data_IF_547397117567
#
_entry.id   IF_547397117567
#
_cell.length_a   1.000
_cell.length_b   1.000
_cell.length_c   1.000
_cell.angle_alpha   90.00
_cell.angle_beta   90.00
_cell.angle_gamma   90.00
#
_symmetry.space_group_name_H-M   'P 1'
#
loop_
_entity.id
_entity.type
_entity.pdbx_description
1 polymer ?
#
# COMPACT_ATOMS: atom_id res chain seq x y z
N UNK A 1 -31.97 -14.90 40.19
CA UNK A 1 -30.47 -14.52 39.79
C UNK A 1 -29.92 -14.96 38.71
N UNK A 2 -29.47 -14.57 37.75
CA UNK A 2 -29.01 -14.31 36.36
C UNK A 2 -27.70 -14.52 36.81
N UNK A 3 -27.12 -15.65 35.96
CA UNK A 3 -25.46 -15.60 35.64
C UNK A 3 -25.02 -14.79 35.06
N UNK A 4 -23.67 -13.39 35.25
CA UNK A 4 -22.99 -13.10 34.30
C UNK A 4 -22.72 -13.24 33.10
N UNK A 5 -22.86 -12.17 32.26
CA UNK A 5 -22.15 -13.32 30.65
C UNK A 5 -20.83 -12.92 30.70
N UNK A 6 -20.02 -13.89 30.64
CA UNK A 6 -18.42 -13.69 30.56
C UNK A 6 -17.48 -13.40 29.31
N UNK A 7 -16.73 -12.44 29.71
CA UNK A 7 -16.02 -11.42 28.99
C UNK A 7 -15.28 -12.52 27.40
N UNK A 8 -15.49 -11.70 26.14
CA UNK A 8 -15.01 -12.30 25.37
C UNK A 8 -13.83 -10.51 24.79
N UNK A 9 -12.98 -11.11 25.15
CA UNK A 9 -11.66 -10.14 24.69
C UNK A 9 -11.74 -11.21 23.31
N UNK A 10 -12.26 -10.37 21.81
CA UNK A 10 -11.79 -10.01 20.78
C UNK A 10 -10.17 -10.16 20.72
N UNK A 11 -9.33 -11.63 20.76
CA UNK A 11 -7.99 -11.45 20.35
C UNK A 11 -8.25 -11.83 18.47
N UNK A 12 -7.39 -10.18 18.44
CA UNK A 12 -7.30 -10.53 16.89
C UNK A 12 -6.03 -11.28 16.60
N UNK A 13 -6.35 -12.88 16.17
CA UNK A 13 -5.47 -13.51 15.84
C UNK A 13 -4.67 -12.66 14.33
N UNK A 14 -3.33 -12.97 14.23
CA UNK A 14 -2.93 -12.22 13.16
C UNK A 14 -2.43 -13.88 12.07
N UNK A 15 -3.63 -13.83 11.45
CA UNK A 15 -3.66 -14.35 10.08
C UNK A 15 -2.27 -13.74 9.14
N UNK A 16 -1.53 -14.57 9.24
CA UNK A 16 -0.46 -15.05 9.12
C UNK A 16 -0.32 -15.47 7.45
N UNK A 17 -0.57 -14.18 6.77
CA UNK A 17 -0.59 -14.14 5.24
C UNK A 17 0.37 -14.40 4.68
N UNK A 18 0.91 -15.97 3.89
CA UNK A 18 1.95 -16.20 3.02
C UNK A 18 2.34 -15.22 1.73
N UNK A 19 3.17 -13.87 1.95
CA UNK A 19 2.71 -13.00 1.05
C UNK A 19 3.68 -13.23 0.04
N UNK A 20 3.29 -12.45 -1.47
CA UNK A 20 4.22 -12.77 -2.33
C UNK A 20 5.80 -12.38 -2.34
N UNK A 21 6.10 -11.80 -0.58
CA UNK A 21 7.10 -11.49 -0.34
C UNK A 21 8.21 -12.42 0.49
N UNK A 22 9.09 -12.90 0.47
CA UNK A 22 9.68 -13.78 1.30
C UNK A 22 9.94 -12.75 2.75
N UNK A 23 10.70 -12.95 3.43
CA UNK A 23 11.17 -12.82 4.64
C UNK A 23 12.39 -12.10 4.26
N UNK A 24 13.16 -12.04 3.57
CA UNK A 24 14.64 -11.99 2.88
C UNK A 24 14.60 -10.62 2.25
N UNK A 25 12.88 -10.48 1.13
CA UNK A 25 12.96 -9.36 0.75
C UNK A 25 12.17 -8.62 0.94
N UNK A 26 11.58 -8.77 1.93
CA UNK A 26 10.69 -7.61 2.93
C UNK A 26 11.79 -6.94 3.71
N UNK A 27 13.22 -7.83 4.38
CA UNK A 27 14.06 -7.06 4.83
C UNK A 27 14.98 -5.82 3.96
N UNK A 28 15.09 -6.55 2.88
CA UNK A 28 15.47 -5.47 1.63
C UNK A 28 14.74 -4.75 1.45
N UNK A 29 13.69 -4.72 0.85
CA UNK A 29 13.47 -3.42 0.93
C UNK A 29 12.78 -2.39 2.34
N UNK A 30 13.08 -2.88 3.23
CA UNK A 30 12.53 -1.88 4.54
C UNK A 30 14.05 -1.03 4.11
N UNK A 31 15.32 -2.33 4.33
CA UNK A 31 16.80 -1.48 4.10
C UNK A 31 16.78 -0.43 2.94
N UNK A 32 16.31 -0.50 2.17
CA UNK A 32 16.16 0.10 0.68
C UNK A 32 15.47 1.38 1.40
N UNK A 33 14.14 1.66 1.55
CA UNK A 33 13.85 2.92 2.77
C UNK A 33 14.29 3.11 3.71
N UNK A 34 15.21 2.86 4.17
CA UNK A 34 15.99 3.58 5.38
C UNK A 34 17.16 4.57 5.01
N UNK A 35 17.85 3.16 4.37
CA UNK A 35 18.75 3.65 3.11
C UNK A 35 18.51 5.49 2.51
N UNK A 36 17.42 4.89 1.61
CA UNK A 36 16.89 6.29 0.90
C UNK A 36 16.60 7.34 1.49
N UNK A 37 16.42 7.50 3.06
CA UNK A 37 15.89 8.67 3.81
C UNK A 37 17.31 9.07 4.49
N UNK A 38 18.43 8.17 4.77
CA UNK A 38 19.46 8.62 5.36
C UNK A 38 20.68 9.23 4.26
N UNK A 39 20.71 8.69 3.29
CA UNK A 39 21.36 9.24 2.68
C UNK A 39 20.88 10.53 1.48
N UNK A 40 19.34 11.13 1.70
CA UNK A 40 18.88 12.37 1.53
C UNK A 40 19.45 13.41 2.26
N UNK A 41 19.65 13.24 3.54
CA UNK A 41 20.05 13.59 5.02
C UNK A 41 21.23 13.84 4.89
N UNK A 42 22.41 12.84 4.22
CA UNK A 42 23.89 13.03 3.99
C UNK A 42 23.95 13.24 2.52
N UNK A 43 22.74 13.93 1.70
CA UNK A 43 23.35 14.76 0.18
C UNK A 43 24.21 13.00 -0.27
N UNK A 44 23.82 12.04 -0.59
CA UNK A 44 24.53 11.38 -0.55
C UNK A 44 23.26 10.07 -1.80
N UNK A 45 24.22 9.59 -2.92
CA UNK A 45 23.46 8.56 -3.83
C UNK A 45 23.56 6.97 -3.28
N UNK A 46 22.38 6.74 -3.47
CA UNK A 46 22.36 5.53 -3.19
C UNK A 46 22.74 4.28 -4.56
N UNK A 47 23.01 3.17 -4.66
CA UNK A 47 23.40 1.95 -5.45
C UNK A 47 21.82 1.97 -6.04
N UNK A 48 21.80 2.17 -7.41
CA UNK A 48 20.69 1.75 -8.19
C UNK A 48 20.57 0.21 -9.11
N UNK A 49 21.18 -0.20 -8.29
CA UNK A 49 20.96 -1.41 -8.87
C UNK A 49 20.20 -2.77 -8.43
N UNK A 50 19.43 -3.56 -8.69
CA UNK A 50 18.11 -4.25 -8.76
C UNK A 50 18.78 -5.08 -7.16
N UNK A 51 18.51 -5.35 -6.36
CA UNK A 51 18.94 -6.14 -5.53
C UNK A 51 18.48 -7.62 -5.65
N UNK A 52 17.50 -8.34 -6.28
CA UNK A 52 17.12 -9.08 -6.91
C UNK A 52 16.11 -9.26 -8.12
N UNK A 53 15.97 -9.78 -9.05
CA UNK A 53 15.02 -9.64 -9.90
C UNK A 53 13.99 -9.63 -9.35
N UNK A 54 13.46 -10.10 -9.41
CA UNK A 54 11.60 -9.92 -8.59
C UNK A 54 11.76 -8.54 -7.96
N UNK A 55 12.51 -8.01 -7.01
CA UNK A 55 12.34 -6.54 -6.75
C UNK A 55 12.68 -5.40 -8.23
N UNK A 56 13.12 -5.99 -8.86
CA UNK A 56 13.04 -5.44 -10.42
C UNK A 56 12.03 -5.37 -11.04
N UNK A 57 10.63 -6.01 -10.62
CA UNK A 57 9.31 -5.66 -11.55
C UNK A 57 9.14 -4.65 -11.14
N UNK A 58 8.19 -3.30 -11.64
CA UNK A 58 7.73 -2.89 -12.21
C UNK A 58 6.00 -3.19 -10.58
N UNK A 59 6.04 -2.50 -9.86
CA UNK A 59 4.98 -2.59 -8.46
C UNK A 59 4.61 -0.98 -8.15
N UNK A 60 3.51 -0.66 -7.96
CA UNK A 60 2.69 0.26 -7.26
C UNK A 60 2.95 0.42 -5.73
N UNK A 61 3.51 1.15 -4.77
CA UNK A 61 3.99 1.41 -3.50
C UNK A 61 3.30 2.25 -2.83
N UNK A 62 3.14 2.01 -1.35
CA UNK A 62 2.85 3.33 -0.37
C UNK A 62 3.87 3.14 0.80
N UNK A 63 5.32 3.90 1.33
CA UNK A 63 5.85 4.26 2.15
C UNK A 63 5.12 5.00 3.48
N UNK A 64 4.89 4.29 4.62
CA UNK A 64 4.34 5.10 5.74
C UNK A 64 5.76 4.91 6.83
N UNK A 65 5.79 6.25 7.29
CA UNK A 65 6.72 6.52 8.42
C UNK A 65 5.52 6.70 9.51
N UNK A 66 6.01 6.14 10.54
CA UNK A 66 5.79 6.43 11.88
C UNK A 66 7.25 6.87 12.97
N UNK A 67 7.13 7.65 14.06
CA UNK A 67 8.20 8.13 14.97
C UNK A 67 7.35 8.02 16.25
N UNK A 68 7.74 6.95 17.24
CA UNK A 68 7.35 6.67 18.37
C UNK A 68 5.86 6.39 18.80
N UNK A 69 5.98 5.66 17.82
CA UNK A 69 4.18 5.28 17.17
C UNK A 69 3.39 6.14 16.32
N UNK A 70 3.51 7.59 15.95
CA UNK A 70 2.93 8.48 15.83
C UNK A 70 3.31 8.53 14.12
N UNK A 71 2.17 8.66 13.14
CA UNK A 71 1.90 9.09 11.89
C UNK A 71 2.96 9.91 11.58
N UNK A 72 4.15 9.71 11.28
CA UNK A 72 5.28 10.66 10.31
C UNK A 72 5.20 11.84 9.30
N UNK A 73 4.98 10.49 7.77
CA UNK A 73 4.94 10.87 6.24
C UNK A 73 4.35 9.54 6.15
N UNK A 74 3.06 9.89 4.70
CA UNK A 74 2.66 8.86 4.04
C UNK A 74 3.07 9.11 2.56
N UNK A 75 3.47 8.60 1.62
CA UNK A 75 3.24 8.77 0.09
C UNK A 75 3.43 7.66 -0.31
N UNK A 76 2.69 7.72 -1.71
CA UNK A 76 2.83 6.07 -2.63
C UNK A 76 2.22 6.60 -4.14
N UNK A 77 2.84 5.56 -4.69
CA UNK A 77 2.53 5.33 -6.15
C UNK A 77 1.96 4.14 -6.54
N UNK A 78 0.08 4.77 -7.24
CA UNK A 78 -0.30 3.47 -7.50
C UNK A 78 0.10 2.71 -8.82
N UNK A 79 0.14 3.43 -9.90
CA UNK A 79 0.44 2.83 -11.09
C UNK A 79 2.22 2.65 -11.06
N UNK A 80 2.40 1.57 -11.49
CA UNK A 80 4.32 1.12 -11.40
C UNK A 80 4.75 1.98 -12.66
N UNK A 81 5.69 2.69 -12.28
CA UNK A 81 6.17 3.62 -12.98
C UNK A 81 7.48 2.93 -13.73
N UNK A 82 8.11 2.51 -12.36
CA UNK A 82 9.87 2.23 -12.07
C UNK A 82 9.68 0.76 -10.94
N UNK A 83 10.65 0.13 -11.52
CA UNK A 83 11.12 -1.16 -10.41
C UNK A 83 10.83 -0.84 -8.78
N UNK A 84 10.17 -1.94 -8.41
CA UNK A 84 9.51 -2.30 -6.74
C UNK A 84 10.85 -1.20 -6.00
N UNK A 85 11.62 -1.62 -5.54
CA UNK A 85 12.93 -1.10 -5.03
C UNK A 85 13.61 0.45 -5.21
N UNK A 86 12.94 0.78 -6.73
CA UNK A 86 13.23 2.09 -6.93
C UNK A 86 12.10 2.93 -6.64
N UNK A 87 10.90 2.35 -6.72
CA UNK A 87 9.37 2.85 -6.22
C UNK A 87 9.70 2.97 -4.34
N UNK A 88 9.77 2.40 -4.06
CA UNK A 88 9.97 1.79 -2.15
C UNK A 88 11.55 3.44 -1.63
N UNK A 89 12.24 3.45 -2.77
CA UNK A 89 13.45 4.47 -2.44
C UNK A 89 12.74 5.99 -2.42
N UNK A 90 11.93 6.17 -3.45
CA UNK A 90 11.56 6.97 -3.99
C UNK A 90 10.33 7.38 -3.24
N UNK A 91 9.05 6.88 -2.56
CA UNK A 91 8.02 7.13 -1.46
C UNK A 91 8.97 7.24 -0.61
N UNK A 92 9.50 6.58 -0.08
CA UNK A 92 10.42 6.70 1.29
C UNK A 92 10.68 8.16 1.61
N UNK A 93 11.74 8.30 0.32
CA UNK A 93 12.50 9.88 0.49
C UNK A 93 10.77 10.91 0.90
N UNK A 94 10.16 10.64 -0.05
CA UNK A 94 8.79 11.43 -0.48
C UNK A 94 8.08 11.21 0.69
N UNK A 95 7.62 10.51 1.51
CA UNK A 95 7.07 10.16 2.87
C UNK A 95 7.90 11.02 4.02
N UNK A 96 9.18 10.93 3.87
CA UNK A 96 10.07 11.91 5.08
C UNK A 96 9.92 13.26 4.65
N UNK A 97 10.21 13.68 3.54
CA UNK A 97 10.32 14.94 3.23
C UNK A 97 9.13 15.74 2.45
N UNK A 98 8.44 15.70 1.51
CA UNK A 98 7.32 16.31 0.95
C UNK A 98 6.13 15.54 0.91
N UNK A 99 6.03 15.08 2.36
CA UNK A 99 4.29 15.05 2.91
C UNK A 99 4.18 16.59 3.71
N UNK A 100 3.58 17.21 2.76
CA UNK A 100 2.91 18.45 2.86
C UNK A 100 2.41 18.82 4.65
N UNK A 101 1.80 17.69 5.03
CA UNK A 101 1.38 17.71 6.18
C UNK A 101 2.24 17.21 7.66
N UNK A 102 3.33 17.02 7.53
CA UNK A 102 4.33 17.06 8.22
C UNK A 102 5.60 17.59 7.74
N UNK A 103 6.51 18.46 8.97
CA UNK A 103 7.61 18.57 8.45
C UNK A 103 9.08 18.08 8.35
N UNK A 104 9.75 18.13 7.14
CA UNK A 104 10.72 17.44 6.74
C UNK A 104 11.35 16.59 7.70
N UNK A 105 11.82 15.27 8.12
CA UNK A 105 12.58 14.25 9.04
C UNK A 105 13.99 14.72 9.28
N UNK A 106 14.30 14.79 10.47
CA UNK A 106 15.66 15.51 11.03
C UNK A 106 16.34 14.14 11.22
N UNK A 107 17.68 14.46 11.33
CA UNK A 107 18.71 13.17 11.51
C UNK A 107 19.02 13.12 12.67
N UNK A 108 18.41 13.46 14.27
CA UNK A 108 17.73 12.82 15.33
C UNK A 108 16.81 11.59 15.08
N UNK A 109 15.69 12.16 14.21
CA UNK A 109 14.69 11.58 14.54
C UNK A 109 14.86 9.72 13.87
N UNK A 110 15.66 10.15 12.40
CA UNK A 110 15.86 8.81 11.66
C UNK A 110 15.98 7.72 12.29
N UNK A 111 16.68 7.54 13.48
CA UNK A 111 17.29 6.56 14.29
C UNK A 111 15.88 5.52 14.91
N UNK A 112 15.01 6.28 15.23
CA UNK A 112 13.60 6.14 15.70
C UNK A 112 12.52 5.90 14.69
N UNK A 113 12.50 5.98 13.10
CA UNK A 113 11.52 5.74 12.34
C UNK A 113 11.09 4.46 12.28
N UNK A 114 9.64 4.22 11.97
CA UNK A 114 9.22 3.03 11.82
C UNK A 114 8.78 3.07 10.44
N UNK A 115 9.01 1.85 9.66
CA UNK A 115 8.90 2.36 8.49
C UNK A 115 7.44 1.07 8.41
N UNK A 116 6.56 1.29 7.75
CA UNK A 116 5.25 0.49 6.92
C UNK A 116 5.55 0.54 5.26
N UNK A 117 5.31 -0.69 4.59
CA UNK A 117 5.31 -1.12 3.54
C UNK A 117 4.61 -1.20 2.74
N UNK A 118 3.56 -0.80 2.29
CA UNK A 118 2.40 -1.75 1.32
C UNK A 118 2.17 -1.62 -0.26
N UNK A 119 2.78 -2.40 -0.04
CA UNK A 119 3.11 -3.07 -2.00
C UNK A 119 1.94 -3.58 -2.21
N UNK A 120 1.64 -2.88 -3.33
CA UNK A 120 0.79 -3.19 -4.84
C UNK A 120 0.78 -4.58 -5.77
N UNK A 121 -0.37 -5.51 -5.42
CA UNK A 121 0.12 -6.68 -6.37
C UNK A 121 -0.08 -6.06 -8.34
N UNK A 122 0.59 -6.73 -9.12
CA UNK A 122 0.15 -6.04 -10.31
C UNK A 122 -1.48 -5.97 -10.64
N UNK A 123 -1.55 -5.56 -11.38
CA UNK A 123 -3.33 -5.36 -11.49
C UNK A 123 -3.45 -6.44 -12.74
N UNK A 124 -4.64 -7.42 -12.34
CA UNK A 124 -5.47 -8.63 -13.18
C UNK A 124 -6.64 -8.57 -13.45
N UNK A 125 -6.89 -8.59 -14.52
CA UNK A 125 -8.67 -8.31 -15.11
C UNK A 125 -9.40 -9.47 -13.82
N UNK A 126 -10.70 -9.54 -13.02
CA UNK A 126 -11.06 -9.45 -12.41
C UNK A 126 -12.57 -9.24 -12.82
N UNK A 127 -13.51 -10.80 -12.61
CA UNK A 127 -15.00 -10.72 -13.01
C UNK A 127 -15.72 -9.92 -12.17
N UNK A 128 -16.91 -8.88 -11.73
CA UNK A 128 -17.64 -7.91 -10.96
C UNK A 128 -17.69 -8.98 -9.83
N UNK A 129 -18.26 -10.15 -9.85
CA UNK A 129 -18.80 -11.31 -9.00
C UNK A 129 -17.43 -11.96 -8.43
N UNK A 130 -16.42 -12.22 -8.48
CA UNK A 130 -15.07 -12.42 -7.62
C UNK A 130 -14.61 -10.88 -6.73
N UNK A 131 -14.94 -9.73 -6.71
CA UNK A 131 -14.30 -8.45 -6.06
C UNK A 131 -15.22 -8.39 -4.65
N UNK A 132 -14.38 -8.92 -3.72
CA UNK A 132 -14.37 -8.87 -2.39
C UNK A 132 -13.68 -7.60 -1.63
N UNK A 133 -15.04 -6.97 -1.16
CA UNK A 133 -14.45 -5.75 -0.26
C UNK A 133 -13.52 -5.88 0.66
N UNK A 134 -12.77 -4.81 0.57
CA UNK A 134 -12.03 -4.75 1.49
C UNK A 134 -10.53 -5.72 1.22
N UNK A 135 -10.61 -6.29 0.64
CA UNK A 135 -8.93 -7.41 -0.28
C UNK A 135 -8.88 -7.05 -1.31
N UNK A 136 -9.80 -6.54 -2.79
CA UNK A 136 -9.81 -6.35 -2.94
C UNK A 136 -9.56 -4.26 -3.68
N UNK A 137 -8.64 -3.45 -4.25
CA UNK A 137 -8.50 -2.27 -5.14
C UNK A 137 -8.88 -2.57 -6.60
N UNK A 138 -9.84 -1.67 -6.60
CA UNK A 138 -10.17 -1.59 -8.05
C UNK A 138 -10.08 -0.72 -9.22
N UNK A 139 -9.20 -1.17 -10.43
CA UNK A 139 -9.56 -0.15 -11.51
C UNK A 139 -10.49 -0.13 -12.83
N UNK A 140 -10.92 0.50 -13.00
CA UNK A 140 -11.69 1.06 -14.21
C UNK A 140 -11.47 1.05 -15.39
N UNK A 141 -11.12 0.81 -16.41
CA UNK A 141 -10.82 1.51 -17.23
C UNK A 141 -11.81 1.52 -19.01
N UNK A 142 -12.31 2.39 -19.70
CA UNK A 142 -12.70 2.41 -20.63
C UNK A 142 -12.43 3.88 -21.76
N UNK A 143 -11.67 3.05 -22.57
CA UNK A 143 -10.70 4.17 -23.60
C UNK A 143 -9.97 5.23 -22.92
N UNK A 144 -10.02 6.31 -22.79
CA UNK A 144 -9.39 7.63 -22.02
C UNK A 144 -9.80 7.92 -20.34
N UNK A 145 -10.69 6.95 -20.47
CA UNK A 145 -11.12 7.00 -18.65
C UNK A 145 -10.66 6.14 -18.07
N UNK A 146 -9.92 6.48 -16.88
CA UNK A 146 -9.43 5.23 -16.22
C UNK A 146 -10.17 6.09 -14.48
N UNK A 147 -10.34 4.86 -13.94
CA UNK A 147 -10.60 5.36 -12.06
C UNK A 147 -10.25 4.36 -11.53
N UNK A 148 -9.85 4.38 -10.31
CA UNK A 148 -8.67 3.28 -9.25
C UNK A 148 -8.99 3.54 -7.55
N UNK A 149 -9.82 2.73 -7.67
CA UNK A 149 -10.29 2.66 -5.74
C UNK A 149 -9.10 1.84 -4.43
N UNK A 150 -9.14 2.27 -3.65
CA UNK A 150 -7.93 1.47 -3.10
C UNK A 150 -8.72 0.36 -1.66
N UNK A 151 -8.12 -0.51 -1.55
CA UNK A 151 -8.92 -1.46 -1.14
C UNK A 151 -9.99 -1.41 0.29
N UNK A 152 -9.18 -0.37 1.03
CA UNK A 152 -9.55 0.20 2.05
C UNK A 152 -11.07 1.42 2.04
N UNK A 153 -10.81 1.95 1.07
CA UNK A 153 -12.08 3.14 1.07
C UNK A 153 -13.75 2.44 0.95
N UNK A 154 -13.69 1.58 0.22
CA UNK A 154 -15.37 0.49 0.59
C UNK A 154 -15.33 0.56 2.13
N UNK A 155 -14.11 -0.27 2.58
CA UNK A 155 -14.57 -0.17 4.42
C UNK A 155 -15.00 0.96 5.12
N UNK A 156 -13.61 1.70 4.75
CA UNK A 156 -14.14 2.80 5.32
C UNK A 156 -15.57 3.71 5.33
N UNK A 157 -16.16 3.43 3.98
CA UNK A 157 -17.47 4.01 3.72
C UNK A 157 -19.02 2.98 4.04
N UNK A 158 -18.36 1.93 4.22
CA UNK A 158 -19.47 1.08 4.35
C UNK A 158 -20.14 0.94 2.96
N UNK A 159 -19.60 0.53 2.20
CA UNK A 159 -19.73 0.12 0.59
C UNK A 159 -20.11 -1.28 0.34
N UNK A 160 -21.04 -1.74 -0.26
CA UNK A 160 -21.11 -3.05 -0.60
C UNK A 160 -20.25 -3.08 -1.99
N UNK A 161 -20.24 -4.58 -2.73
CA UNK A 161 -19.52 -4.93 -3.68
C UNK A 161 -19.73 -3.65 -5.04
N UNK A 162 -21.09 -3.74 -5.02
CA UNK A 162 -22.17 -3.01 -6.18
C UNK A 162 -21.71 -1.81 -6.03
N UNK A 163 -21.65 -1.16 -5.03
CA UNK A 163 -21.56 0.56 -5.20
C UNK A 163 -20.14 0.60 -5.02
N UNK A 164 -19.15 -0.29 -4.43
CA UNK A 164 -17.74 -0.37 -4.88
C UNK A 164 -17.30 0.06 -6.48
N UNK A 165 -18.35 -1.18 -7.23
CA UNK A 165 -17.49 -0.93 -8.34
C UNK A 165 -18.52 0.01 -9.47
N UNK A 166 -19.95 0.96 -9.15
CA UNK A 166 -20.09 1.97 -9.52
C UNK A 166 -19.10 3.04 -8.70
N UNK A 167 -18.56 3.56 -7.41
CA UNK A 167 -17.87 4.51 -7.06
C UNK A 167 -16.74 4.31 -8.05
N UNK A 168 -16.15 2.98 -8.26
CA UNK A 168 -14.82 3.15 -9.60
C UNK A 168 -15.26 3.79 -10.39
N UNK A 169 -16.27 2.87 -11.09
CA UNK A 169 -16.67 4.12 -12.58
C UNK A 169 -16.90 5.16 -12.07
N UNK A 170 -17.47 6.11 -11.41
CA UNK A 170 -17.49 7.23 -11.01
C UNK A 170 -16.17 7.92 -10.99
N UNK A 171 -15.07 7.45 -10.03
CA UNK A 171 -13.67 7.73 -10.25
C UNK A 171 -13.26 7.84 -11.32
N UNK A 172 -13.27 7.12 -12.51
CA UNK A 172 -13.33 6.95 -13.61
C UNK A 172 -13.42 7.94 -14.84
N UNK A 173 -14.68 8.62 -14.17
CA UNK A 173 -16.05 9.65 -15.04
C UNK A 173 -16.49 9.16 -15.87
N UNK A 174 -17.01 7.57 -15.44
CA UNK A 174 -18.00 6.87 -15.90
C UNK A 174 -19.40 6.95 -15.47
N UNK A 175 -20.38 7.00 -16.46
CA UNK A 175 -21.80 6.34 -15.40
C UNK A 175 -21.63 5.03 -14.67
N UNK A 176 -22.36 5.21 -13.42
CA UNK A 176 -22.57 3.25 -12.77
C UNK A 176 -23.01 2.71 -13.38
N UNK A 177 -22.45 1.39 -13.42
CA UNK A 177 -23.21 0.33 -14.16
C UNK A 177 -22.00 0.13 -15.09
N UNK A 178 -21.36 1.33 -15.58
CA UNK A 178 -20.24 0.84 -16.75
C UNK A 178 -19.33 -0.50 -16.89
N UNK A 179 -18.64 -1.13 -15.67
CA UNK A 179 -18.71 -2.59 -15.80
C UNK A 179 -19.52 -3.37 -16.24
N UNK A 180 -20.68 -3.26 -16.12
CA UNK A 180 -21.63 -4.12 -16.90
C UNK A 180 -21.47 -3.65 -18.41
N UNK A 181 -21.04 -3.03 -19.34
CA UNK A 181 -22.09 -2.29 -20.50
C UNK A 181 -20.30 -2.07 -21.25
N UNK A 182 -18.86 -3.50 -20.82
CA UNK A 182 -17.91 -3.46 -21.46
C UNK A 182 -16.73 -2.78 -21.16
N UNK A 183 -16.84 -2.13 -19.91
CA UNK A 183 -15.46 -1.16 -19.12
C UNK A 183 -14.21 -2.30 -18.68
N UNK A 184 -13.12 -2.22 -18.99
CA UNK A 184 -12.12 -3.11 -18.17
C UNK A 184 -12.26 -3.51 -17.15
N UNK A 185 -12.40 -4.32 -16.02
CA UNK A 185 -12.14 -4.31 -14.79
C UNK A 185 -11.32 -5.29 -14.81
N UNK A 186 -10.00 -4.65 -13.54
CA UNK A 186 -8.80 -5.26 -12.77
C UNK A 186 -8.99 -5.19 -11.47
N UNK A 187 -8.27 -5.94 -10.62
CA UNK A 187 -8.04 -5.43 -9.44
C UNK A 187 -6.51 -5.82 -9.12
N UNK A 188 -6.39 -5.75 -7.54
CA UNK A 188 -4.95 -5.58 -7.19
C UNK A 188 -5.20 -5.96 -5.82
N UNK A 189 -4.35 -6.16 -5.20
CA UNK A 189 -4.39 -6.61 -3.37
C UNK A 189 -3.21 -5.50 -3.03
N UNK A 190 -2.91 -5.41 -1.71
CA UNK A 190 -1.59 -4.86 -1.04
C UNK A 190 -1.51 -5.90 -0.08
N UNK A 191 -0.40 -5.96 -0.17
CA UNK A 191 0.75 -6.50 0.59
C UNK A 191 1.45 -5.82 2.06
N UNK A 192 1.42 -5.50 3.23
CA UNK A 192 1.97 -4.69 3.93
C UNK A 192 2.93 -5.05 5.18
N UNK A 193 3.85 -4.60 5.16
CA UNK A 193 4.60 -5.49 6.13
C UNK A 193 5.84 -4.40 6.46
N UNK A 194 6.22 -4.17 7.57
CA UNK A 194 6.83 -3.15 8.28
C UNK A 194 8.01 -3.33 9.63
N UNK A 195 8.71 -2.57 10.13
CA UNK A 195 9.77 -2.90 10.79
C UNK A 195 8.99 -3.75 11.94
N UNK A 196 8.25 -3.19 13.03
CA UNK A 196 7.28 -4.37 13.46
C UNK A 196 7.45 -5.59 13.49
N UNK A 197 7.07 -5.96 12.21
CA UNK A 197 6.99 -7.57 11.72
C UNK A 197 8.48 -8.32 11.88
N UNK A 198 9.55 -7.65 11.84
CA UNK A 198 10.83 -8.42 11.82
C UNK A 198 11.61 -8.15 12.99
N UNK A 199 11.17 -7.71 14.02
CA UNK A 199 11.78 -7.59 15.91
C UNK A 199 10.97 -8.79 16.25
N UNK A 200 9.74 -9.44 16.14
CA UNK A 200 9.45 -10.66 16.08
C UNK A 200 9.55 -11.80 16.33
#
# INVERSE_FOLDING_TARGET
MSPPPETSSASLSPCAQVGEFSLEERKLLLAVAHEAIESSLEHREIPLDPPCPHLAEPRGAFTTIYCAGELRGCVGYVAPSVPLYRTVAETARGAAFEDSRFWPVTRDEVSGLQISLSILSPVMPIHPDEVEVGRHGLVVALGIHRGLLLPQVPVEHGWDRVRFLDETCRKASLPPGAWLSGANLEAFTAEIFGDSDLTS
#
